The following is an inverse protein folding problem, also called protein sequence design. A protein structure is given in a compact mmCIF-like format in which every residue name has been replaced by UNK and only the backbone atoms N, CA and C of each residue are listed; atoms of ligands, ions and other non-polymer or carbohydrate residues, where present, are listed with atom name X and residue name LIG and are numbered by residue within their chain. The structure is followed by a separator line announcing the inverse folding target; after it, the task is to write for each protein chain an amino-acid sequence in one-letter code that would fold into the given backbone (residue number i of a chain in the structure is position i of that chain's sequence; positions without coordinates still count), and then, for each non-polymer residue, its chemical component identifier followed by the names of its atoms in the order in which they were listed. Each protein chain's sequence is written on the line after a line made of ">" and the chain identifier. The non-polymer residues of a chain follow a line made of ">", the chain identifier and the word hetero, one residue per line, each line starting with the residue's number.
data_IF_618676768696
#
_entry.id   IF_618676768696
#
_cell.length_a   1.000
_cell.length_b   1.000
_cell.length_c   1.000
_cell.angle_alpha   90.00
_cell.angle_beta   90.00
_cell.angle_gamma   90.00
#
_symmetry.space_group_name_H-M   'P 1'
#
loop_
_entity.id
_entity.type
_entity.pdbx_description
1 polymer ?
#
# COMPACT_ATOMS: atom_id res chain seq x y z
N UNK A 1 -17.43 -0.82 17.70
CA UNK A 1 -16.25 -1.67 18.24
C UNK A 1 -17.51 -2.61 19.18
N UNK A 2 -16.73 -3.84 18.41
CA UNK A 2 -17.32 -5.37 19.17
C UNK A 2 -16.16 -6.37 19.29
N UNK A 3 -15.77 -6.92 20.94
CA UNK A 3 -14.49 -7.58 21.15
C UNK A 3 -15.20 -9.25 20.25
N UNK A 4 -14.52 -9.63 19.88
CA UNK A 4 -13.91 -11.12 19.05
C UNK A 4 -13.24 -12.10 19.61
N UNK A 5 -13.25 -12.30 21.15
CA UNK A 5 -13.05 -13.75 21.55
C UNK A 5 -12.59 -14.84 21.10
N UNK A 6 -13.81 -15.02 20.08
CA UNK A 6 -14.11 -16.04 19.51
C UNK A 6 -12.89 -16.57 17.78
N UNK A 7 -12.48 -15.20 17.36
CA UNK A 7 -11.40 -15.63 16.75
C UNK A 7 -10.14 -16.01 17.35
N UNK A 8 -9.38 -16.20 18.57
CA UNK A 8 -8.21 -16.18 19.23
C UNK A 8 -8.57 -17.52 19.43
N UNK A 9 -7.03 -18.40 19.15
CA UNK A 9 -7.08 -19.93 19.39
C UNK A 9 -6.14 -20.27 20.28
N UNK A 10 -5.80 -21.65 20.73
CA UNK A 10 -5.21 -21.98 21.39
C UNK A 10 -3.34 -22.00 21.26
N UNK A 11 -3.58 -21.44 19.98
CA UNK A 11 -2.07 -21.26 19.81
C UNK A 11 -1.74 -19.46 19.35
N UNK A 12 -2.48 -18.54 20.00
CA UNK A 12 -2.76 -17.22 20.07
C UNK A 12 -1.82 -16.76 21.70
N UNK A 13 -0.97 -15.96 21.37
CA UNK A 13 -0.44 -15.83 22.98
C UNK A 13 -1.15 -15.31 23.88
N UNK A 14 -1.00 -15.43 24.68
CA UNK A 14 -1.82 -14.90 26.23
C UNK A 14 -1.62 -13.08 26.10
N UNK A 15 -3.09 -12.83 26.34
CA UNK A 15 -3.24 -11.67 26.56
C UNK A 15 -3.85 -11.14 25.11
N UNK A 16 -4.09 -11.38 24.27
CA UNK A 16 -4.27 -11.17 22.90
C UNK A 16 -5.64 -10.75 23.32
N UNK A 17 -5.75 -9.65 22.52
CA UNK A 17 -7.27 -8.77 22.58
C UNK A 17 -7.46 -8.59 20.49
N UNK A 18 -8.78 -9.39 20.45
CA UNK A 18 -9.32 -8.64 19.16
C UNK A 18 -10.55 -8.14 18.75
N UNK A 19 -10.56 -7.05 18.27
CA UNK A 19 -12.10 -5.90 18.12
C UNK A 19 -12.20 -6.09 16.83
N UNK A 20 -13.46 -6.26 15.87
CA UNK A 20 -14.23 -5.68 15.09
C UNK A 20 -14.64 -4.19 15.15
N UNK A 21 -13.95 -3.07 14.20
CA UNK A 21 -13.94 -1.92 14.10
C UNK A 21 -15.45 -1.43 13.28
N UNK A 22 -15.40 -1.87 12.64
CA UNK A 22 -16.75 -1.91 11.62
C UNK A 22 -17.75 -3.19 11.80
N UNK A 23 -19.19 -2.43 12.00
CA UNK A 23 -19.99 -3.44 12.71
C UNK A 23 -21.45 -3.35 11.34
N UNK A 24 -21.39 -2.44 10.26
CA UNK A 24 -22.08 -2.15 9.38
C UNK A 24 -22.87 -3.46 8.28
N UNK A 25 -23.86 -2.73 8.05
CA UNK A 25 -24.04 -3.87 6.76
C UNK A 25 -24.06 -3.88 5.37
N UNK A 26 -22.90 -2.41 5.38
CA UNK A 26 -22.32 -2.60 4.28
C UNK A 26 -20.63 -2.34 4.07
N UNK A 27 -20.66 -3.53 3.25
CA UNK A 27 -18.44 -3.34 3.36
C UNK A 27 -18.11 -2.11 3.84
N UNK A 28 -16.75 -2.66 4.94
CA UNK A 28 -16.49 -1.27 5.31
C UNK A 28 -14.47 -2.05 5.51
N UNK A 29 -14.00 -1.54 5.21
CA UNK A 29 -12.34 -1.65 5.50
C UNK A 29 -11.59 -0.92 5.63
N UNK A 30 -10.36 -0.98 6.21
CA UNK A 30 -9.13 -0.30 5.72
C UNK A 30 -8.63 -0.34 4.64
N UNK A 31 -7.99 0.90 4.04
CA UNK A 31 -6.76 1.11 2.83
C UNK A 31 -5.97 0.27 2.32
N UNK A 32 -5.69 -0.19 1.51
CA UNK A 32 -4.42 -1.02 1.32
C UNK A 32 -3.24 -0.79 1.98
N UNK A 33 -2.45 -1.73 2.36
CA UNK A 33 -1.20 -1.39 4.08
C UNK A 33 -0.96 -0.86 3.35
N UNK A 34 -0.22 -0.11 2.23
CA UNK A 34 0.90 0.44 1.77
C UNK A 34 0.54 2.15 1.91
N UNK A 35 -0.89 2.27 1.96
CA UNK A 35 -1.47 3.96 1.97
C UNK A 35 -1.20 4.49 3.58
N UNK A 36 -0.33 5.38 3.36
CA UNK A 36 -0.46 6.43 4.36
C UNK A 36 -1.57 6.46 5.43
N UNK A 37 -2.37 5.63 5.97
CA UNK A 37 -3.65 6.23 6.39
C UNK A 37 -3.38 6.44 7.89
N UNK A 38 -2.56 6.22 9.14
CA UNK A 38 -2.63 6.17 9.92
C UNK A 38 -2.08 7.76 10.39
N UNK A 39 -2.32 8.33 11.74
CA UNK A 39 -2.15 9.39 12.12
C UNK A 39 -0.79 9.03 13.22
N UNK A 40 0.40 10.16 12.75
CA UNK A 40 1.76 9.67 13.78
C UNK A 40 1.52 9.31 14.99
N UNK A 41 0.54 9.80 16.07
CA UNK A 41 -0.04 9.08 17.23
C UNK A 41 -0.52 8.05 17.28
N UNK A 42 -0.66 7.90 16.31
CA UNK A 42 -1.01 6.05 16.60
C UNK A 42 -2.96 5.96 17.01
N UNK A 43 -3.55 6.78 17.04
CA UNK A 43 -4.68 7.64 17.31
C UNK A 43 -5.53 7.24 16.61
N UNK A 44 -5.44 7.65 15.36
CA UNK A 44 -6.92 7.80 14.30
C UNK A 44 -6.27 7.19 12.92
N UNK A 45 -6.85 6.47 12.60
CA UNK A 45 -6.69 5.91 11.18
C UNK A 45 -7.91 5.96 10.34
N UNK A 46 -7.60 6.15 8.81
CA UNK A 46 -8.71 6.07 7.82
C UNK A 46 -9.04 4.76 7.53
N UNK A 47 -10.46 4.85 7.20
CA UNK A 47 -11.13 3.55 6.88
C UNK A 47 -11.72 4.13 5.46
N UNK A 48 -12.25 3.08 4.81
CA UNK A 48 -13.48 3.78 4.15
C UNK A 48 -14.74 2.44 3.66
N UNK A 49 -15.60 2.98 3.35
CA UNK A 49 -17.21 2.28 3.41
C UNK A 49 -17.10 2.35 1.88
N UNK A 50 -17.29 1.39 1.13
CA UNK A 50 -17.66 0.57 0.14
C UNK A 50 -17.62 -0.48 -0.24
N UNK A 51 -17.79 -1.40 -1.77
CA UNK A 51 -17.35 -2.37 -1.93
C UNK A 51 -16.06 -2.80 -2.01
N UNK A 52 -14.96 -2.46 -2.21
CA UNK A 52 -13.76 -2.49 -2.24
C UNK A 52 -12.69 -2.37 -1.59
N UNK A 53 -12.37 -3.65 -1.36
CA UNK A 53 -11.20 -3.22 -0.34
C UNK A 53 -9.54 -2.86 -0.42
N UNK A 54 -9.81 -2.61 -1.55
CA UNK A 54 -8.33 -1.71 -1.92
C UNK A 54 -8.02 -0.86 -2.36
N UNK A 55 -9.32 0.16 -1.78
CA UNK A 55 -9.15 1.72 -2.31
C UNK A 55 -11.06 2.04 -1.99
N UNK A 56 -11.02 3.07 -3.39
CA UNK A 56 -12.67 3.58 -3.61
C UNK A 56 -13.13 2.72 -4.59
N UNK A 57 -14.70 2.65 -4.40
CA UNK A 57 -15.42 2.57 -5.64
C UNK A 57 -16.16 3.97 -5.82
N UNK A 58 -16.32 4.32 -6.78
CA UNK A 58 -17.00 6.14 -6.62
C UNK A 58 -18.05 6.34 -6.95
N UNK A 59 -18.54 5.28 -7.88
CA UNK A 59 -19.76 4.62 -8.15
C UNK A 59 -20.82 4.14 -7.19
N UNK A 60 -20.01 3.38 -5.92
CA UNK A 60 -20.84 3.22 -4.91
C UNK A 60 -21.66 4.55 -4.24
N UNK A 61 -23.02 4.49 -4.38
CA UNK A 61 -23.51 5.83 -2.90
C UNK A 61 -22.88 5.90 -2.03
N UNK A 62 -22.87 4.48 -1.14
CA UNK A 62 -22.01 4.27 0.05
C UNK A 62 -20.41 5.12 0.67
N UNK A 63 -19.89 5.21 -0.57
CA UNK A 63 -18.60 5.48 -0.54
C UNK A 63 -18.11 6.69 0.16
N UNK A 64 -17.45 6.35 1.51
CA UNK A 64 -17.07 8.09 1.92
C UNK A 64 -15.71 7.35 2.64
N UNK A 65 -14.85 7.98 2.84
CA UNK A 65 -13.82 7.50 3.69
C UNK A 65 -13.72 8.35 5.30
N UNK A 66 -13.93 7.67 6.10
CA UNK A 66 -13.78 7.35 7.74
C UNK A 66 -12.34 7.87 8.41
N UNK A 67 -12.23 8.52 9.63
CA UNK A 67 -12.01 8.79 9.94
C UNK A 67 -12.61 8.04 11.53
N UNK A 68 -11.70 6.82 12.03
CA UNK A 68 -11.85 6.31 12.80
C UNK A 68 -10.61 6.72 14.01
N UNK A 69 -11.32 6.81 15.25
CA UNK A 69 -10.94 7.62 16.69
C UNK A 69 -10.72 6.41 17.47
N UNK A 70 -9.51 5.77 17.35
CA UNK A 70 -9.12 4.64 18.47
C UNK A 70 -9.17 4.85 20.06
N UNK A 71 -9.07 6.31 20.66
CA UNK A 71 -9.24 6.83 22.17
C UNK A 71 -10.74 6.57 21.71
N UNK A 72 -12.04 7.06 21.17
CA UNK A 72 -13.24 6.87 21.43
C UNK A 72 -13.65 5.84 21.21
N UNK A 73 -13.41 5.12 21.39
CA UNK A 73 -13.56 3.03 21.02
C UNK A 73 -13.70 3.05 19.73
N UNK A 74 -12.93 3.75 18.76
CA UNK A 74 -13.08 3.49 17.40
C UNK A 74 -14.46 4.41 17.01
N UNK A 75 -14.93 5.37 17.63
CA UNK A 75 -16.09 6.17 16.90
C UNK A 75 -15.43 6.77 15.55
N UNK A 76 -16.65 6.22 14.62
CA UNK A 76 -16.10 6.76 13.03
C UNK A 76 -16.78 8.07 12.96
N UNK A 77 -16.15 9.04 11.64
CA UNK A 77 -17.09 10.58 11.16
C UNK A 77 -16.57 10.06 10.24
N UNK A 78 -17.50 10.77 8.91
CA UNK A 78 -17.81 10.52 7.51
C UNK A 78 -16.40 11.93 7.53
N UNK A 79 -15.32 11.89 6.55
CA UNK A 79 -14.45 12.71 6.12
C UNK A 79 -14.27 13.55 4.52
N UNK A 80 -14.73 12.56 3.73
CA UNK A 80 -15.35 12.55 2.82
C UNK A 80 -16.75 12.88 2.53
N UNK A 81 -17.61 13.26 1.37
CA UNK A 81 -18.68 13.19 0.76
C UNK A 81 -19.21 13.50 -0.20
N UNK A 82 -17.91 13.88 -1.44
CA UNK A 82 -17.93 13.69 -2.46
C UNK A 82 -18.26 12.40 -3.15
N UNK A 83 -18.51 12.43 -4.10
CA UNK A 83 -18.35 11.26 -5.12
C UNK A 83 -17.56 11.36 -5.60
N UNK A 84 -16.48 10.19 -6.15
CA UNK A 84 -15.37 10.33 -6.93
C UNK A 84 -14.18 10.34 -5.78
N UNK A 85 -14.31 10.27 -4.81
CA UNK A 85 -12.69 10.25 -3.83
C UNK A 85 -12.39 9.28 -3.65
N UNK A 86 -11.29 9.31 -4.22
CA UNK A 86 -10.35 8.24 -4.30
C UNK A 86 -8.90 8.28 -3.52
N UNK A 87 -7.92 7.35 -2.94
CA UNK A 87 -6.19 7.06 -3.35
C UNK A 87 -5.76 8.49 -1.96
N UNK A 88 -6.97 8.02 -0.82
CA UNK A 88 -6.44 9.38 0.20
C UNK A 88 -4.51 8.87 1.23
N UNK A 89 -4.06 9.81 1.42
CA UNK A 89 -3.14 9.86 2.03
C UNK A 89 -2.77 10.90 3.39
N UNK A 90 -3.00 10.57 4.50
CA UNK A 90 -2.53 11.24 5.78
C UNK A 90 -0.96 12.27 5.80
N UNK A 91 -1.05 13.54 5.78
CA UNK A 91 -0.11 14.58 6.09
C UNK A 91 0.63 13.53 7.04
N UNK A 92 2.13 13.99 6.98
CA UNK A 92 3.11 13.69 7.93
C UNK A 92 3.03 14.20 9.45
N UNK A 93 2.20 15.19 9.66
CA UNK A 93 1.69 15.68 10.71
C UNK A 93 0.66 15.77 11.19
N UNK A 94 -0.47 14.70 10.54
CA UNK A 94 -1.43 14.03 11.24
C UNK A 94 -2.46 14.84 11.33
N UNK A 95 -2.74 15.65 10.64
CA UNK A 95 -3.85 16.63 10.90
C UNK A 95 -4.44 16.88 9.37
N UNK A 96 -4.32 16.92 8.34
CA UNK A 96 -4.90 16.52 7.15
C UNK A 96 -4.84 15.42 6.57
N UNK A 97 -5.77 14.44 5.88
CA UNK A 97 -6.19 14.34 4.45
C UNK A 97 -6.17 14.65 3.07
N UNK A 98 -5.00 14.05 2.20
CA UNK A 98 -4.84 14.50 1.40
C UNK A 98 -6.02 13.45 0.28
N UNK A 99 -6.32 13.82 -0.83
CA UNK A 99 -7.45 12.69 -1.46
C UNK A 99 -7.36 13.57 -2.94
N UNK A 100 -8.02 12.60 -4.05
CA UNK A 100 -8.42 12.73 -5.33
C UNK A 100 -10.13 12.92 -5.52
N UNK A 101 -10.38 13.84 -6.30
CA UNK A 101 -11.58 13.23 -6.99
C UNK A 101 -11.54 13.15 -8.33
N UNK A 102 -12.10 11.90 -8.53
CA UNK A 102 -12.05 11.67 -9.91
C UNK A 102 -13.08 11.94 -10.70
N UNK A 103 -13.31 12.61 -11.62
CA UNK A 103 -14.27 12.53 -12.54
C UNK A 103 -13.33 12.07 -13.92
N UNK A 104 -12.30 11.74 -14.06
CA UNK A 104 -12.00 11.29 -15.39
C UNK A 104 -13.34 9.75 -15.96
N UNK A 105 -12.84 9.76 -17.15
CA UNK A 105 -13.52 8.50 -18.06
C UNK A 105 -12.48 7.56 -18.41
N UNK A 106 -12.43 6.30 -18.11
CA UNK A 106 -10.92 5.72 -19.18
C UNK A 106 -11.59 5.62 -20.41
N UNK A 107 -9.96 5.90 -20.92
CA UNK A 107 -9.95 6.12 -22.26
C UNK A 107 -10.29 7.94 -22.64
N UNK A 108 -11.10 8.18 -22.50
CA UNK A 108 -10.86 9.44 -22.57
C UNK A 108 -10.61 10.82 -21.61
N UNK A 109 -10.27 10.40 -20.61
CA UNK A 109 -9.63 11.80 -19.89
C UNK A 109 -10.60 12.56 -18.55
N UNK A 110 -10.57 13.56 -18.31
CA UNK A 110 -11.54 14.02 -17.69
C UNK A 110 -10.89 15.32 -16.66
N UNK A 111 -11.73 15.26 -15.46
CA UNK A 111 -10.81 16.31 -14.19
C UNK A 111 -10.53 14.78 -13.39
N UNK A 112 -9.48 14.91 -12.80
CA UNK A 112 -8.38 14.78 -11.46
C UNK A 112 -8.24 15.60 -11.07
N UNK A 113 -8.62 15.87 -9.43
CA UNK A 113 -8.65 17.34 -8.50
C UNK A 113 -8.14 16.76 -7.56
N UNK A 114 -6.95 16.92 -6.79
CA UNK A 114 -6.21 17.36 -5.40
C UNK A 114 -6.76 17.82 -4.64
N UNK A 115 -7.44 17.50 -3.32
CA UNK A 115 -7.81 17.81 -2.50
C UNK A 115 -7.03 17.77 -1.11
N UNK A 116 -7.20 18.77 -0.13
CA UNK A 116 -7.36 18.27 1.36
C UNK A 116 -7.91 18.45 2.31
N UNK A 117 -8.18 17.95 3.45
CA UNK A 117 -9.52 18.71 4.30
C UNK A 117 -8.70 18.21 5.78
N UNK A 118 -8.68 18.88 7.08
CA UNK A 118 -8.61 18.62 7.79
C UNK A 118 -9.25 17.58 8.84
N UNK A 119 -8.61 16.44 9.51
CA UNK A 119 -9.06 15.27 10.23
C UNK A 119 -10.47 15.31 10.97
N UNK A 120 -10.73 16.72 11.11
CA UNK A 120 -11.98 17.32 12.34
C UNK A 120 -13.01 17.88 10.96
N UNK A 121 -13.00 17.26 9.61
CA UNK A 121 -13.84 18.00 8.20
C UNK A 121 -13.92 19.30 8.02
N UNK A 122 -12.99 19.95 8.70
CA UNK A 122 -13.08 21.48 8.16
C UNK A 122 -12.07 21.70 7.48
N UNK A 123 -11.94 23.11 6.47
CA UNK A 123 -10.86 23.58 5.44
C UNK A 123 -10.78 22.68 4.68
N UNK A 124 -11.75 21.93 3.95
CA UNK A 124 -11.92 21.81 2.55
C UNK A 124 -10.90 22.51 1.87
N UNK A 125 -10.18 22.37 0.84
CA UNK A 125 -9.31 23.02 0.07
C UNK A 125 -9.18 22.15 -1.33
N UNK A 126 -9.44 22.85 -3.09
CA UNK A 126 -9.08 22.25 -3.78
C UNK A 126 -7.39 22.88 -4.19
N UNK A 127 -6.61 21.45 -4.27
CA UNK A 127 -4.61 22.33 -4.21
C UNK A 127 -4.51 22.21 -5.74
N UNK A 128 -5.01 21.26 -6.48
CA UNK A 128 -4.50 21.05 -8.15
C UNK A 128 -5.30 20.57 -8.61
N UNK A 129 -5.52 20.27 -9.91
CA UNK A 129 -6.92 20.39 -11.15
C UNK A 129 -6.04 19.73 -12.68
N UNK A 130 -6.11 18.34 -13.12
CA UNK A 130 -5.42 17.75 -14.08
C UNK A 130 -6.61 17.92 -14.82
N UNK A 131 -6.54 18.63 -15.98
CA UNK A 131 -8.09 17.88 -17.08
C UNK A 131 -7.66 18.74 -18.45
N UNK A 132 -6.42 18.80 -18.46
CA UNK A 132 -5.64 18.82 -19.74
C UNK A 132 -4.35 17.24 -19.59
N UNK A 133 -3.90 17.62 -20.99
CA UNK A 133 -2.70 16.24 -21.10
C UNK A 133 -1.55 16.89 -20.31
N UNK A 134 -0.71 16.21 -19.58
CA UNK A 134 0.36 16.31 -19.16
C UNK A 134 1.39 16.75 -19.93
N UNK A 135 2.56 17.84 -19.62
CA UNK A 135 3.21 17.44 -20.37
C UNK A 135 4.47 16.72 -20.59
N UNK A 136 4.94 15.70 -21.32
CA UNK A 136 5.33 14.58 -21.71
C UNK A 136 4.83 13.70 -21.85
N UNK A 137 3.31 13.39 -21.27
CA UNK A 137 2.12 12.05 -21.53
C UNK A 137 1.95 11.96 -22.57
N UNK A 138 1.63 10.50 -22.77
CA UNK A 138 1.42 9.87 -24.18
C UNK A 138 0.07 10.30 -24.80
N UNK A 139 -0.71 11.21 -23.78
CA UNK A 139 -2.10 10.62 -23.82
C UNK A 139 -2.92 11.28 -22.22
N UNK A 140 -4.40 11.93 -22.19
CA UNK A 140 -4.88 12.59 -20.81
C UNK A 140 -4.83 11.26 -20.17
N UNK A 141 -4.65 11.83 -18.92
CA UNK A 141 -4.53 11.09 -17.43
C UNK A 141 -6.41 10.48 -17.13
N UNK A 142 -6.95 9.09 -17.71
CA UNK A 142 -8.48 8.64 -17.74
C UNK A 142 -8.37 7.49 -17.00
N UNK A 143 -7.76 6.96 -16.05
CA UNK A 143 -8.08 5.96 -14.99
C UNK A 143 -7.23 5.89 -13.73
N UNK A 144 -7.26 6.85 -12.64
CA UNK A 144 -6.49 6.76 -11.67
C UNK A 144 -6.33 5.31 -10.95
N UNK A 145 -5.12 5.28 -10.25
CA UNK A 145 -5.01 4.05 -9.46
C UNK A 145 -5.77 4.43 -8.09
N UNK A 146 -6.16 3.47 -7.10
CA UNK A 146 -7.08 3.71 -5.98
C UNK A 146 -6.42 4.33 -5.12
N UNK A 147 -4.45 4.36 -4.93
CA UNK A 147 -3.87 4.39 -4.42
C UNK A 147 -2.97 5.75 -4.27
N UNK A 148 -2.45 6.41 -3.30
CA UNK A 148 -1.75 7.50 -3.34
C UNK A 148 -0.62 7.48 -2.37
N UNK A 149 0.45 8.51 -2.51
CA UNK A 149 1.19 8.42 -1.09
C UNK A 149 1.67 9.67 -1.27
N UNK A 150 2.23 9.61 0.02
CA UNK A 150 2.72 11.48 0.43
C UNK A 150 4.36 11.39 1.04
N UNK A 151 4.95 12.52 0.55
CA UNK A 151 6.32 12.48 0.89
C UNK A 151 6.63 12.98 2.26
N UNK A 152 7.75 12.65 3.00
CA UNK A 152 7.92 12.47 4.52
C UNK A 152 7.90 14.12 5.08
N UNK A 153 8.38 15.02 4.10
CA UNK A 153 7.57 16.48 4.34
C UNK A 153 6.18 16.86 4.31
N UNK A 154 5.40 16.05 3.66
CA UNK A 154 4.59 16.59 3.21
C UNK A 154 4.10 17.46 1.83
N UNK A 155 5.04 17.78 1.33
CA UNK A 155 4.76 18.91 0.22
C UNK A 155 4.49 17.98 -0.69
N UNK A 156 4.45 16.51 -1.17
CA UNK A 156 4.10 16.27 -2.49
C UNK A 156 3.25 14.77 -2.34
N UNK A 157 2.41 14.55 -3.64
CA UNK A 157 1.72 13.61 -3.37
C UNK A 157 1.98 12.76 -4.24
N UNK A 158 2.05 11.66 -4.72
CA UNK A 158 2.54 10.58 -6.00
C UNK A 158 0.75 9.68 -6.18
N UNK A 159 0.36 10.17 -7.67
CA UNK A 159 -0.18 9.05 -7.41
C UNK A 159 -0.19 8.25 -9.18
N UNK A 160 -0.61 6.82 -9.20
CA UNK A 160 -0.49 6.35 -10.72
C UNK A 160 -1.76 6.49 -11.38
N UNK A 161 -1.98 6.38 -12.77
CA UNK A 161 -3.28 6.44 -13.84
C UNK A 161 -2.75 5.83 -14.98
N UNK A 162 -3.89 5.64 -15.41
CA UNK A 162 -3.52 5.25 -17.32
C UNK A 162 -3.69 6.51 -18.14
N UNK A 163 -2.71 6.47 -19.15
CA UNK A 163 -2.40 7.67 -19.87
C UNK A 163 -2.88 7.54 -20.98
N UNK A 164 -4.53 6.80 -21.39
CA UNK A 164 -4.54 6.22 -22.60
C UNK A 164 -6.09 7.60 -23.58
N UNK A 165 -6.11 7.47 -24.64
CA UNK A 165 -7.22 7.88 -25.07
C UNK A 165 -8.12 6.91 -25.48
N UNK A 166 -8.59 5.94 -25.51
CA UNK A 166 -9.81 4.81 -25.38
C UNK A 166 -9.33 4.16 -26.94
N UNK A 167 -7.83 4.58 -27.90
CA UNK A 167 -8.02 3.88 -28.98
C UNK A 167 -6.85 2.64 -29.25
N UNK A 168 -6.03 3.01 -28.22
CA UNK A 168 -5.05 1.69 -28.43
C UNK A 168 -5.13 0.85 -27.08
N UNK A 169 -5.10 -0.36 -27.29
CA UNK A 169 -4.88 -1.56 -26.41
C UNK A 169 -3.35 -1.34 -25.71
N UNK A 170 -2.95 -1.34 -24.35
CA UNK A 170 -1.61 -1.51 -23.75
C UNK A 170 -1.29 0.11 -24.02
N UNK A 171 -2.00 1.02 -24.10
CA UNK A 171 -1.11 2.44 -23.85
C UNK A 171 -0.59 2.64 -22.83
N UNK A 172 0.38 3.94 -22.12
CA UNK A 172 1.38 3.37 -21.32
C UNK A 172 0.30 3.73 -19.72
N UNK A 173 0.89 3.54 -18.61
CA UNK A 173 0.43 3.80 -17.44
C UNK A 173 1.74 4.74 -16.99
N UNK A 174 1.32 5.88 -16.25
CA UNK A 174 2.43 7.10 -15.71
C UNK A 174 1.69 7.12 -14.31
N UNK A 175 3.66 7.69 -13.52
CA UNK A 175 3.19 8.05 -12.18
C UNK A 175 3.29 9.85 -12.10
N UNK A 176 1.90 10.35 -11.34
CA UNK A 176 2.35 11.46 -11.51
C UNK A 176 2.88 12.02 -10.50
N UNK A 177 3.77 13.26 -9.46
CA UNK A 177 3.91 13.59 -8.42
C UNK A 177 3.34 15.49 -9.05
N UNK A 178 2.61 15.62 -7.07
CA UNK A 178 1.80 16.82 -7.62
C UNK A 178 2.39 17.92 -6.37
N UNK A 179 2.89 18.54 -6.69
CA UNK A 179 3.78 19.41 -5.96
C UNK A 179 2.64 20.64 -4.91
N UNK A 180 2.60 20.52 -3.84
CA UNK A 180 1.68 20.98 -2.80
C UNK A 180 1.71 22.17 -2.80
N UNK A 181 2.83 22.85 -2.37
CA UNK A 181 3.20 24.52 -2.20
C UNK A 181 3.10 25.13 -4.10
N UNK A 182 3.33 24.53 -4.89
CA UNK A 182 2.91 25.81 -6.24
C UNK A 182 1.78 25.23 -7.02
N UNK A 183 0.90 23.98 -6.30
CA UNK A 183 -0.59 23.89 -7.03
C UNK A 183 0.07 22.93 -8.08
N UNK A 184 1.58 22.34 -8.87
CA UNK A 184 1.76 21.87 -9.86
C UNK A 184 1.54 20.20 -10.13
N UNK A 185 1.49 19.45 -11.00
CA UNK A 185 1.58 18.51 -11.88
C UNK A 185 3.05 17.84 -12.62
N UNK A 186 3.55 16.74 -12.13
CA UNK A 186 4.71 16.33 -12.92
C UNK A 186 4.59 14.80 -13.64
N UNK A 187 4.82 14.78 -14.56
CA UNK A 187 4.71 13.28 -14.77
C UNK A 187 6.22 12.86 -14.94
N UNK A 188 6.60 11.64 -13.89
CA UNK A 188 7.74 11.22 -13.21
C UNK A 188 8.17 9.88 -14.23
N UNK A 189 7.43 9.18 -14.20
CA UNK A 189 7.65 8.19 -15.64
C UNK A 189 6.75 7.76 -16.56
N UNK A 190 6.52 6.87 -17.40
CA UNK A 190 5.67 6.55 -17.98
C UNK A 190 5.86 4.81 -18.59
N UNK A 191 4.52 4.24 -19.56
CA UNK A 191 5.18 3.16 -20.20
C UNK A 191 3.89 1.88 -19.57
N UNK A 192 4.08 0.65 -20.64
CA UNK A 192 2.89 -0.12 -20.56
C UNK A 192 2.90 -0.94 -19.59
N UNK A 193 4.45 -1.51 -19.21
CA UNK A 193 5.09 -2.03 -17.99
C UNK A 193 4.68 -1.58 -16.63
N UNK A 194 4.51 0.00 -16.71
CA UNK A 194 4.34 0.81 -15.28
C UNK A 194 2.63 0.61 -14.80
N UNK A 195 2.01 -0.53 -15.26
CA UNK A 195 0.48 -0.58 -14.38
C UNK A 195 0.78 -1.51 -13.10
N UNK A 196 -0.28 -0.57 -12.44
CA UNK A 196 0.00 -1.02 -11.27
C UNK A 196 0.82 -0.99 -10.18
N UNK A 197 1.10 0.34 -10.52
CA UNK A 197 2.94 0.48 -10.24
C UNK A 197 3.19 0.34 -8.38
N UNK A 198 2.26 0.38 -7.83
CA UNK A 198 1.99 0.91 -6.05
C UNK A 198 3.15 1.55 -5.70
N UNK A 199 3.23 3.42 -5.77
CA UNK A 199 3.97 4.18 -5.61
C UNK A 199 3.82 4.25 -3.78
N UNK A 200 5.21 4.33 -3.11
CA UNK A 200 5.19 4.55 -2.16
C UNK A 200 6.32 5.26 -1.30
N UNK A 201 6.39 6.68 -1.18
CA UNK A 201 6.92 7.72 -0.67
C UNK A 201 7.85 6.52 0.52
N UNK A 202 9.48 7.02 0.88
CA UNK A 202 10.33 6.85 1.93
C UNK A 202 9.62 7.52 2.63
N UNK A 203 10.00 6.93 3.95
CA UNK A 203 9.26 7.96 5.17
C UNK A 203 10.35 8.30 6.20
N UNK A 204 11.56 8.24 5.24
CA UNK A 204 12.46 8.70 6.24
C UNK A 204 12.72 10.41 5.83
N UNK A 205 13.10 11.01 6.69
CA UNK A 205 13.20 12.84 7.05
C UNK A 205 14.73 12.45 6.46
N UNK A 206 15.23 11.66 5.82
CA UNK A 206 16.53 11.60 5.38
C UNK A 206 17.11 12.37 4.21
N UNK A 207 17.53 13.55 3.86
CA UNK A 207 17.30 14.41 2.76
C UNK A 207 18.01 13.27 1.44
N UNK A 208 18.94 12.61 1.47
CA UNK A 208 19.09 11.65 0.99
C UNK A 208 17.84 10.56 0.04
N UNK A 209 16.71 10.19 1.09
CA UNK A 209 15.86 9.76 0.67
C UNK A 209 14.71 10.14 0.58
N UNK A 210 14.24 10.94 1.13
CA UNK A 210 12.74 11.25 1.63
C UNK A 210 11.75 12.17 0.24
N UNK A 211 13.05 11.88 -0.81
CA UNK A 211 12.25 11.76 -2.30
C UNK A 211 11.91 10.83 -3.08
N UNK A 212 12.51 9.66 -2.52
CA UNK A 212 12.71 8.26 -3.23
C UNK A 212 11.44 7.48 -2.89
N UNK A 213 10.42 7.03 -4.01
CA UNK A 213 9.52 6.25 -4.43
C UNK A 213 9.87 5.04 -4.83
N UNK A 214 9.54 3.91 -3.53
CA UNK A 214 9.69 2.36 -4.45
C UNK A 214 8.38 2.28 -5.69
N UNK A 215 7.99 2.01 -6.28
CA UNK A 215 7.28 1.36 -7.50
C UNK A 215 8.00 0.17 -8.26
N UNK A 216 6.69 -0.30 -8.85
CA UNK A 216 6.22 -1.87 -9.07
C UNK A 216 6.23 -1.62 -11.29
N UNK A 217 7.47 -2.03 -11.02
CA UNK A 217 6.79 -2.67 -12.66
C UNK A 217 6.71 -4.22 -12.93
N UNK A 218 5.20 -3.91 -13.50
CA UNK A 218 4.82 -5.21 -14.12
C UNK A 218 4.86 -5.97 -15.56
N UNK A 219 5.57 -7.22 -15.92
CA UNK A 219 5.90 -7.53 -17.31
C UNK A 219 4.21 -8.24 -17.42
N UNK A 220 4.81 -8.41 -18.34
CA UNK A 220 3.71 -9.61 -19.31
C UNK A 220 1.88 -9.10 -18.50
N UNK A 221 1.58 -8.11 -18.30
CA UNK A 221 0.15 -7.86 -18.05
C UNK A 221 -0.63 -7.51 -19.50
N UNK A 222 -1.49 -7.25 -19.78
CA UNK A 222 -2.39 -6.64 -21.09
C UNK A 222 -3.28 -5.77 -20.44
N UNK A 223 -3.87 -4.85 -20.87
CA UNK A 223 -5.08 -4.05 -20.68
C UNK A 223 -5.78 -3.27 -22.05
N UNK A 224 -6.70 -3.25 -21.70
CA UNK A 224 -7.76 -2.81 -23.30
C UNK A 224 -7.34 -1.51 -23.52
N UNK A 225 -8.46 -0.48 -24.13
CA UNK A 225 -7.96 0.57 -24.84
C UNK A 225 -8.26 1.48 -23.71
N UNK A 226 -9.07 1.15 -22.73
CA UNK A 226 -9.70 1.97 -21.30
C UNK A 226 -8.78 1.72 -20.32
N UNK A 227 -7.79 0.84 -20.55
CA UNK A 227 -6.80 0.65 -19.57
C UNK A 227 -7.48 -0.65 -18.55
N UNK A 228 -8.70 -1.04 -18.64
CA UNK A 228 -9.00 -2.11 -18.00
C UNK A 228 -8.17 -3.16 -18.02
N UNK A 229 -7.22 -3.97 -17.08
CA UNK A 229 -6.69 -5.33 -16.78
C UNK A 229 -7.53 -6.35 -17.58
N UNK A 230 -6.66 -6.93 -18.94
CA UNK A 230 -7.71 -8.15 -19.12
C UNK A 230 -6.68 -9.39 -19.05
N UNK A 231 -5.56 -8.79 -18.70
CA UNK A 231 -4.57 -9.56 -17.79
C UNK A 231 -3.27 -9.30 -16.65
N UNK A 232 -3.51 -9.20 -15.34
CA UNK A 232 -2.80 -8.84 -14.14
C UNK A 232 -1.86 -10.13 -14.15
N UNK A 233 -0.40 -9.18 -13.46
CA UNK A 233 0.40 -9.95 -12.93
C UNK A 233 0.73 -11.61 -14.53
N UNK A 234 1.40 -10.74 -15.11
CA UNK A 234 2.02 -11.55 -16.39
C UNK A 234 2.76 -12.62 -16.26
N UNK A 235 3.51 -13.78 -16.82
CA UNK A 235 4.00 -14.99 -15.95
C UNK A 235 5.36 -14.48 -15.86
N UNK A 236 6.04 -13.14 -16.67
CA UNK A 236 7.20 -12.83 -16.54
C UNK A 236 7.40 -11.81 -15.38
N UNK A 237 6.11 -11.83 -14.41
CA UNK A 237 6.24 -11.46 -12.96
C UNK A 237 6.84 -9.71 -12.53
N UNK A 238 7.36 -9.43 -11.94
CA UNK A 238 7.44 -7.71 -11.05
C UNK A 238 9.06 -7.89 -10.77
N UNK A 239 9.32 -6.26 -11.10
CA UNK A 239 10.54 -5.79 -10.90
C UNK A 239 10.16 -4.55 -9.52
N UNK A 240 11.21 -4.28 -8.89
CA UNK A 240 10.73 -3.37 -8.04
C UNK A 240 12.32 -2.17 -8.14
N UNK A 241 11.43 -1.19 -7.86
CA UNK A 241 12.73 -0.17 -8.49
C UNK A 241 12.56 1.51 -7.23
N UNK A 242 13.02 1.45 -7.43
CA UNK A 242 13.41 3.24 -6.50
C UNK A 242 13.41 4.58 -7.69
N UNK A 243 12.85 5.46 -7.26
CA UNK A 243 13.04 6.14 -8.23
C UNK A 243 13.09 8.00 -7.38
N UNK A 244 13.74 9.12 -7.46
CA UNK A 244 13.64 9.88 -7.14
C UNK A 244 12.51 11.01 -8.06
N UNK A 245 11.87 11.25 -6.69
CA UNK A 245 10.25 11.92 -7.53
C UNK A 245 9.78 13.53 -8.34
N UNK A 246 11.43 13.61 -8.97
CA UNK A 246 12.02 14.09 -10.06
C UNK A 246 11.71 13.67 -11.35
N UNK A 247 11.83 12.48 -11.25
CA UNK A 247 11.76 10.90 -12.30
C UNK A 247 13.48 10.38 -12.63
N UNK A 248 14.29 11.23 -11.70
CA UNK A 248 15.72 11.09 -12.07
C UNK A 248 15.87 9.57 -11.19
N UNK A 249 17.65 9.31 -11.08
CA UNK A 249 17.89 8.38 -10.54
C UNK A 249 17.10 6.83 -10.00
N UNK A 250 16.44 6.59 -11.21
CA UNK A 250 15.76 5.00 -11.42
C UNK A 250 16.35 4.01 -11.07
N UNK A 251 16.57 3.31 -10.15
CA UNK A 251 17.43 1.79 -9.65
C UNK A 251 16.59 0.68 -9.55
N UNK A 252 17.31 -0.48 -9.77
CA UNK A 252 16.69 -1.37 -9.32
C UNK A 252 17.09 -2.00 -8.03
N UNK A 253 16.23 -2.74 -7.43
CA UNK A 253 16.11 -3.60 -6.21
C UNK A 253 16.94 -4.88 -6.25
N UNK A 254 17.39 -5.72 -5.69
CA UNK A 254 18.68 -6.66 -5.74
C UNK A 254 17.49 -7.75 -5.44
N UNK A 255 16.03 -7.39 -6.18
CA UNK A 255 14.96 -9.21 -5.94
C UNK A 255 14.68 -8.99 -7.30
N UNK A 256 14.21 -10.57 -7.75
CA UNK A 256 13.09 -10.04 -8.70
C UNK A 256 13.00 -11.39 -10.24
N UNK A 257 13.73 -11.41 -10.98
CA UNK A 257 13.55 -12.28 -12.06
C UNK A 257 14.51 -13.53 -12.70
N UNK A 258 14.83 -14.06 -11.63
CA UNK A 258 16.18 -15.02 -11.42
C UNK A 258 15.96 -16.14 -12.50
N UNK A 259 14.87 -16.50 -12.37
CA UNK A 259 14.58 -17.71 -13.15
C UNK A 259 14.01 -19.12 -12.12
N UNK A 260 14.50 -18.83 -11.22
CA UNK A 260 13.99 -19.94 -9.78
C UNK A 260 13.01 -18.51 -9.11
N UNK A 261 13.55 -17.39 -8.72
CA UNK A 261 13.06 -16.50 -8.00
C UNK A 261 11.93 -15.17 -8.71
N UNK A 262 11.13 -15.03 -8.20
CA UNK A 262 10.03 -14.13 -8.66
C UNK A 262 9.66 -13.03 -7.53
N UNK A 263 9.47 -11.23 -7.81
CA UNK A 263 9.01 -11.00 -6.76
C UNK A 263 7.47 -10.86 -7.24
N UNK A 264 6.51 -11.05 -5.92
CA UNK A 264 5.04 -11.69 -6.03
C UNK A 264 4.61 -10.31 -6.37
N UNK A 265 4.95 -8.63 -6.22
CA UNK A 265 4.51 -7.45 -6.17
C UNK A 265 3.97 -7.03 -5.06
N UNK A 266 4.33 -7.52 -4.09
CA UNK A 266 3.85 -6.42 -2.56
C UNK A 266 5.52 -6.41 -1.98
N UNK A 267 5.58 -5.06 -1.87
CA UNK A 267 6.54 -4.43 -1.14
C UNK A 267 6.15 -3.19 -0.40
N UNK A 268 7.24 -2.88 1.00
CA UNK A 268 6.60 -2.08 1.24
C UNK A 268 8.45 -1.12 2.33
N UNK A 269 8.34 0.19 2.53
CA UNK A 269 9.63 0.20 3.49
C UNK A 269 9.46 -0.52 5.06
N UNK A 270 10.72 -0.22 5.30
CA UNK A 270 10.99 -0.60 6.65
C UNK A 270 10.93 0.48 7.19
N UNK A 271 10.01 0.84 7.89
CA UNK A 271 9.41 1.83 8.85
C UNK A 271 10.00 3.15 8.12
N UNK A 272 10.54 4.17 8.84
CA UNK A 272 11.19 5.30 8.78
C UNK A 272 12.69 4.88 7.91
N UNK A 273 13.20 4.17 8.11
CA UNK A 273 14.35 4.11 7.57
C UNK A 273 14.67 3.84 5.63
N UNK A 274 16.00 3.67 5.53
CA UNK A 274 16.67 3.62 4.06
C UNK A 274 16.29 2.07 3.43
N UNK A 275 15.40 1.07 4.15
CA UNK A 275 15.41 -0.48 3.44
C UNK A 275 14.07 -0.64 3.32
N UNK A 276 14.16 -1.82 1.98
CA UNK A 276 12.77 -2.03 1.46
C UNK A 276 12.59 -3.82 1.76
N UNK A 277 11.50 -3.97 1.76
CA UNK A 277 11.05 -5.70 1.78
C UNK A 277 10.37 -5.61 1.11
N UNK A 278 10.21 -6.83 0.49
CA UNK A 278 9.52 -7.25 -0.49
C UNK A 278 9.03 -9.41 -0.10
N UNK A 279 8.47 -9.65 -0.60
CA UNK A 279 7.87 -10.73 -0.80
C UNK A 279 8.59 -11.70 -2.09
N UNK A 280 9.05 -12.89 -2.23
CA UNK A 280 9.38 -13.22 -3.46
C UNK A 280 9.03 -14.98 -3.14
N UNK A 281 8.74 -15.54 -4.53
CA UNK A 281 8.42 -17.15 -4.41
C UNK A 281 9.25 -17.68 -5.31
N UNK A 282 9.99 -18.44 -4.90
CA UNK A 282 10.69 -19.73 -5.53
C UNK A 282 10.15 -21.04 -6.08
N UNK A 283 10.60 -21.38 -6.94
CA UNK A 283 9.87 -22.66 -7.55
C UNK A 283 10.60 -23.87 -6.91
N UNK A 284 12.03 -23.88 -7.06
CA UNK A 284 12.33 -24.97 -6.37
C UNK A 284 13.39 -24.42 -5.14
N UNK A 285 13.41 -25.08 -3.96
CA UNK A 285 11.87 -25.39 -2.97
C UNK A 285 11.13 -24.27 -3.56
N UNK A 286 10.01 -24.63 -3.42
CA UNK A 286 8.76 -24.13 -3.46
C UNK A 286 8.16 -23.48 -2.11
N UNK A 287 8.94 -22.22 -2.38
CA UNK A 287 9.07 -21.08 -0.65
C UNK A 287 8.90 -20.02 -0.67
N UNK A 288 8.10 -19.15 -0.05
CA UNK A 288 7.73 -17.87 0.05
C UNK A 288 8.88 -17.10 0.63
N UNK A 289 9.42 -15.85 0.41
CA UNK A 289 10.22 -15.64 1.34
C UNK A 289 10.27 -13.51 1.62
N UNK A 290 10.42 -13.52 2.71
CA UNK A 290 10.49 -11.91 2.78
C UNK A 290 12.11 -11.43 2.68
N UNK A 291 12.54 -10.53 1.39
CA UNK A 291 13.32 -10.45 1.44
C UNK A 291 13.80 -8.81 1.42
N UNK A 292 15.11 -8.24 2.27
CA UNK A 292 15.12 -6.70 2.38
C UNK A 292 16.26 -6.45 1.89
N UNK A 293 16.26 -5.04 1.55
CA UNK A 293 17.53 -4.84 0.92
C UNK A 293 17.55 -3.23 0.93
N UNK A 294 18.60 -2.58 1.21
CA UNK A 294 18.83 -1.01 1.30
C UNK A 294 18.73 -0.36 -0.01
N UNK A 295 18.28 0.78 -0.08
CA UNK A 295 17.31 1.89 -1.43
C UNK A 295 19.04 2.32 -1.55
N UNK A 296 19.37 2.91 -1.17
CA UNK A 296 20.39 4.36 -1.34
C UNK A 296 21.48 2.93 -2.47
N UNK A 297 21.77 3.74 -3.59
CA UNK A 297 22.45 3.70 -4.64
C UNK A 297 24.10 3.51 -3.67
N UNK A 298 24.51 2.20 -4.52
CA UNK A 298 26.02 2.07 -4.12
C UNK A 298 26.81 3.03 -5.15
N UNK A 299 27.69 3.53 -4.00
CA UNK A 299 28.75 4.50 -5.04
C UNK A 299 29.30 4.25 -5.75
N UNK A 300 29.59 4.10 -7.22
CA UNK A 300 30.40 3.36 -8.23
C UNK A 300 29.49 2.21 -9.17
N UNK A 301 27.96 2.18 -9.52
CA UNK A 301 27.28 1.56 -10.38
C UNK A 301 26.79 2.30 -11.75
N UNK A 302 27.22 2.37 -12.77
CA UNK A 302 27.00 2.55 -13.84
C UNK A 302 25.73 1.26 -14.52
N UNK A 303 24.51 1.44 -14.50
CA UNK A 303 23.76 0.50 -14.83
C UNK A 303 22.26 0.30 -13.76
N UNK A 304 21.13 0.27 -14.42
CA UNK A 304 19.75 -0.24 -13.52
C UNK A 304 19.66 -1.32 -12.76
N UNK A 305 20.97 -1.92 -12.37
CA UNK A 305 20.93 -3.22 -11.71
C UNK A 305 22.06 -3.20 -11.12
N UNK A 306 22.06 -3.47 -10.09
CA UNK A 306 22.96 -3.33 -8.45
C UNK A 306 23.61 -4.33 -8.14
N UNK A 307 24.20 -5.19 -9.16
CA UNK A 307 25.00 -6.28 -8.51
C UNK A 307 25.39 -6.53 -7.18
N UNK A 308 24.93 -7.22 -6.35
CA UNK A 308 25.77 -7.82 -5.22
C UNK A 308 25.19 -6.63 -4.14
N UNK A 309 24.04 -5.88 -4.47
CA UNK A 309 22.89 -5.81 -3.53
C UNK A 309 22.79 -6.00 -2.11
N UNK A 310 23.07 -5.84 -1.31
CA UNK A 310 23.11 -6.44 0.14
C UNK A 310 21.97 -6.98 0.46
N UNK A 311 21.09 -8.07 0.47
CA UNK A 311 20.00 -8.56 0.74
C UNK A 311 19.90 -9.63 1.50
N UNK A 312 18.90 -9.52 2.71
CA UNK A 312 18.51 -10.18 4.14
C UNK A 312 17.55 -11.11 3.76
N UNK A 313 17.67 -12.03 4.06
CA UNK A 313 15.56 -13.53 4.00
C UNK A 313 15.48 -13.01 5.54
N UNK A 314 14.41 -12.49 6.01
CA UNK A 314 14.09 -12.33 7.54
C UNK A 314 13.38 -12.99 7.22
N UNK A 315 13.00 -14.03 6.39
CA UNK A 315 11.94 -15.16 7.17
C UNK A 315 12.32 -16.38 7.05
N UNK A 316 13.90 -16.96 7.10
CA UNK A 316 14.63 -17.71 6.96
C UNK A 316 14.39 -19.05 7.90
N UNK A 317 13.74 -18.11 9.40
CA UNK A 317 13.55 -19.48 10.39
C UNK A 317 11.82 -19.04 10.62
N UNK A 318 11.08 -18.41 9.36
CA UNK A 318 9.45 -18.56 10.25
C UNK A 318 9.00 -19.80 9.64
N UNK A 319 7.96 -20.41 10.83
CA UNK A 319 7.57 -21.97 10.60
C UNK A 319 7.02 -22.54 9.60
N UNK A 320 6.01 -20.97 8.73
CA UNK A 320 5.44 -21.57 7.48
C UNK A 320 5.37 -20.49 7.01
N UNK A 321 6.45 -20.61 5.86
CA UNK A 321 6.78 -19.52 5.09
C UNK A 321 5.79 -19.47 3.74
N UNK A 322 5.10 -18.70 4.13
CA UNK A 322 3.83 -18.48 2.71
C UNK A 322 3.49 -16.75 2.70
N UNK A 323 4.08 -16.16 2.51
CA UNK A 323 3.64 -14.43 2.70
C UNK A 323 2.92 -14.17 1.52
N UNK A 324 1.78 -12.99 1.91
CA UNK A 324 1.36 -12.33 0.64
C UNK A 324 1.07 -10.84 1.16
N UNK A 325 0.96 -10.40 1.83
CA UNK A 325 0.72 -9.20 2.17
C UNK A 325 1.57 -8.44 3.66
N UNK A 326 2.34 -7.64 4.23
CA UNK A 326 3.22 -6.95 4.75
C UNK A 326 3.25 -5.96 5.43
N UNK A 327 3.30 -5.68 6.26
CA UNK A 327 3.61 -3.74 6.63
C UNK A 327 4.48 -3.57 8.11
N UNK A 328 5.23 -2.75 8.26
CA UNK A 328 6.34 -2.63 9.57
C UNK A 328 5.57 -1.08 10.22
N UNK A 329 5.87 -1.39 11.43
CA UNK A 329 5.78 -0.16 12.19
C UNK A 329 6.36 1.23 12.15
N UNK A 330 6.25 2.38 12.65
CA UNK A 330 6.75 3.30 11.71
C UNK A 330 8.69 3.05 12.27
N UNK A 331 8.84 2.61 13.04
CA UNK A 331 10.51 2.68 13.72
C UNK A 331 10.98 1.21 12.95
N UNK A 332 10.20 0.65 12.22
CA UNK A 332 10.95 -0.79 11.50
C UNK A 332 11.50 -1.66 12.57
N UNK A 333 10.69 -1.89 13.66
CA UNK A 333 11.07 -2.83 14.34
C UNK A 333 10.09 -4.12 14.75
N UNK A 334 9.27 -3.95 13.87
CA UNK A 334 8.36 -4.58 14.08
C UNK A 334 7.38 -5.23 13.09
N UNK A 335 7.09 -6.26 12.33
CA UNK A 335 6.31 -6.77 11.38
C UNK A 335 5.44 -7.43 11.50
N UNK A 336 4.12 -7.13 10.43
CA UNK A 336 2.96 -7.87 10.71
C UNK A 336 2.79 -8.25 9.28
N UNK A 337 2.56 -10.03 8.85
CA UNK A 337 2.40 -10.37 7.89
C UNK A 337 1.22 -11.39 8.03
N UNK A 338 0.50 -11.52 6.76
CA UNK A 338 -0.26 -12.54 6.89
C UNK A 338 0.44 -13.87 5.63
N UNK A 339 -0.52 -14.85 5.63
CA UNK A 339 -0.18 -16.00 5.43
C UNK A 339 -1.30 -16.57 4.65
N UNK A 340 -0.92 -17.44 3.85
CA UNK A 340 -2.03 -17.76 2.66
C UNK A 340 -3.49 -18.76 2.65
N UNK A 341 -4.27 -19.03 2.83
CA UNK A 341 -5.73 -19.51 2.77
C UNK A 341 -5.27 -20.96 2.90
N UNK A 342 -4.53 -21.59 3.79
CA UNK A 342 -4.32 -23.20 4.38
C UNK A 342 -5.07 -23.07 5.24
N UNK A 343 -6.01 -24.05 5.08
CA UNK A 343 -7.37 -24.37 5.60
C UNK A 343 -8.07 -23.52 7.16
N UNK A 344 -8.88 -22.58 6.27
CA UNK A 344 -9.41 -22.20 7.66
C UNK A 344 -9.83 -20.63 7.37
N UNK A 345 -9.19 -19.48 6.58
CA UNK A 345 -9.34 -18.23 6.28
C UNK A 345 -7.68 -17.31 6.42
N UNK A 346 -6.75 -18.10 6.34
CA UNK A 346 -5.47 -17.53 6.87
C UNK A 346 -4.90 -17.40 8.04
N UNK A 347 -3.52 -16.65 8.22
CA UNK A 347 -2.94 -16.44 9.55
C UNK A 347 -2.93 -15.26 9.59
N UNK A 348 -2.71 -14.52 11.02
CA UNK A 348 -1.69 -13.15 11.12
C UNK A 348 -0.19 -13.94 11.81
N UNK A 349 0.43 -13.28 11.54
CA UNK A 349 2.23 -13.45 12.19
C UNK A 349 2.63 -12.08 12.72
N UNK A 350 2.88 -12.26 13.72
CA UNK A 350 4.26 -10.79 13.85
C UNK A 350 5.45 -11.31 14.26
N UNK A 351 6.74 -10.21 13.83
CA UNK A 351 7.88 -10.64 14.34
C UNK A 351 8.72 -9.53 14.64
N UNK A 352 9.65 -9.88 15.22
CA UNK A 352 10.52 -8.09 15.38
C UNK A 352 11.96 -7.98 14.60
N UNK A 353 11.47 -7.38 13.91
CA UNK A 353 13.11 -7.21 12.99
C UNK A 353 14.03 -6.90 13.77
N UNK A 354 15.29 -7.58 13.40
CA UNK A 354 16.42 -7.15 13.99
C UNK A 354 17.40 -6.34 13.62
N UNK A 355 17.79 -5.58 14.42
CA UNK A 355 18.76 -4.42 14.43
C UNK A 355 19.77 -4.86 13.27
N UNK A 356 20.60 -6.21 13.43
CA UNK A 356 21.61 -6.16 12.89
C UNK A 356 20.77 -7.36 11.57
N UNK A 357 21.02 -6.19 10.41
CA UNK A 357 20.54 -6.33 9.09
C UNK A 357 21.20 -8.00 8.16
N UNK A 358 22.02 -8.66 9.33
CA UNK A 358 22.26 -9.96 8.60
C UNK A 358 21.21 -11.07 9.08
N UNK A 359 20.92 -10.98 10.17
CA UNK A 359 20.12 -11.80 10.91
C UNK A 359 18.64 -11.69 10.23
N UNK A 360 17.88 -13.06 10.72
CA UNK A 360 16.48 -13.35 10.24
C UNK A 360 16.02 -12.55 11.71
N UNK A 361 14.22 -12.61 11.35
CA UNK A 361 13.82 -12.66 12.32
C UNK A 361 13.41 -14.08 13.47
N UNK A 362 13.73 -14.31 13.94
CA UNK A 362 13.85 -15.54 14.89
C UNK A 362 12.40 -15.84 15.90
N UNK A 363 11.70 -14.66 16.16
CA UNK A 363 10.70 -14.88 17.31
C UNK A 363 9.12 -14.68 16.75
N UNK A 364 9.17 -15.10 15.44
CA UNK A 364 7.59 -15.17 14.91
C UNK A 364 6.87 -16.10 15.70
N UNK A 365 5.49 -15.06 15.80
CA UNK A 365 4.26 -15.10 16.90
C UNK A 365 3.22 -15.74 15.89
N UNK A 366 2.63 -16.46 15.92
CA UNK A 366 1.32 -16.87 15.22
C UNK A 366 0.14 -15.78 16.46
N UNK A 367 -0.44 -14.99 15.57
CA UNK A 367 -1.39 -13.93 16.72
C UNK A 367 -2.96 -14.37 16.33
N UNK A 368 -3.42 -15.03 15.02
CA UNK A 368 -4.67 -15.21 14.98
C UNK A 368 -5.12 -15.93 13.69
N UNK A 369 -6.08 -16.29 13.33
CA UNK A 369 -6.66 -16.78 12.12
C UNK A 369 -7.95 -15.67 12.20
N UNK A 370 -7.62 -14.96 10.89
CA UNK A 370 -8.95 -14.01 10.51
C UNK A 370 -10.17 -14.66 9.67
N UNK A 371 -10.07 -15.44 9.55
CA UNK A 371 -11.61 -16.28 8.80
C UNK A 371 -11.86 -15.91 7.70
N UNK A 372 -10.80 -14.75 6.52
CA UNK A 372 -11.34 -14.40 5.39
C UNK A 372 -11.47 -15.87 4.30
N UNK A 373 -12.66 -15.37 3.68
CA UNK A 373 -12.64 -16.12 2.35
C UNK A 373 -11.79 -16.23 1.74
N UNK A 374 -10.58 -15.04 1.50
CA UNK A 374 -9.69 -15.11 0.34
C UNK A 374 -10.23 -14.77 -0.76
N UNK A 375 -11.32 -13.99 -1.13
CA UNK A 375 -12.11 -13.94 -2.46
C UNK A 375 -10.98 -12.72 -2.80
N UNK A 376 -11.10 -12.07 -4.03
CA UNK A 376 -10.30 -11.09 -4.35
C UNK A 376 -10.38 -9.69 -3.22
N UNK A 377 -11.49 -9.40 -3.09
CA UNK A 377 -11.99 -8.04 -2.12
C UNK A 377 -11.97 -8.68 -0.95
N UNK A 378 -11.55 -9.42 -0.31
CA UNK A 378 -11.91 -9.91 1.11
C UNK A 378 -9.89 -10.11 1.75
N UNK A 379 -9.31 -9.96 0.62
CA UNK A 379 -7.44 -10.17 1.35
C UNK A 379 -7.28 -9.59 2.98
N UNK A 380 -6.87 -10.28 3.47
CA UNK A 380 -6.33 -9.59 4.51
C UNK A 380 -5.59 -8.08 4.93
N UNK A 381 -4.62 -8.27 4.43
CA UNK A 381 -3.97 -6.71 4.35
C UNK A 381 -3.47 -6.44 5.51
N UNK A 382 -2.97 -7.00 6.14
CA UNK A 382 -2.55 -6.46 7.46
C UNK A 382 -1.78 -5.38 7.33
N UNK A 383 -1.70 -4.70 8.54
CA UNK A 383 -0.60 -3.65 8.94
C UNK A 383 -0.37 -3.08 10.50
N UNK A 384 0.04 -2.43 10.67
CA UNK A 384 0.47 -1.75 11.88
C UNK A 384 0.53 -0.46 12.29
N UNK A 385 -0.19 -0.21 13.36
CA UNK A 385 0.09 1.32 14.13
C UNK A 385 1.63 1.74 14.12
N UNK A 386 1.56 3.08 13.65
CA UNK A 386 3.06 3.48 14.13
C UNK A 386 3.45 3.36 14.91
N UNK A 387 3.28 3.09 16.51
CA UNK A 387 3.98 2.52 17.61
C UNK A 387 4.00 0.85 17.52
N UNK A 388 3.44 0.07 16.39
CA UNK A 388 3.84 -1.08 16.42
C UNK A 388 3.13 -1.52 17.74
N UNK A 389 1.72 -1.58 18.33
CA UNK A 389 1.05 -2.37 19.56
C UNK A 389 0.16 -2.70 18.90
N UNK A 390 -0.89 -2.05 17.89
CA UNK A 390 -2.42 -2.72 17.21
C UNK A 390 -1.52 -2.80 15.83
N UNK A 391 -1.89 -4.45 15.51
CA UNK A 391 -2.26 -4.60 13.76
C UNK A 391 -4.08 -4.73 13.67
N UNK A 392 -4.06 -4.27 12.11
CA UNK A 392 -5.45 -4.43 11.70
C UNK A 392 -5.00 -5.24 10.57
N UNK A 393 -6.14 -5.41 10.43
CA UNK A 393 -6.87 -6.32 8.95
C UNK A 393 -8.34 -6.43 8.90
N UNK A 394 -8.78 -6.73 6.94
CA UNK A 394 -9.45 -7.03 6.82
C UNK A 394 -10.41 -8.29 6.97
N UNK A 395 -11.42 -8.56 6.72
CA UNK A 395 -12.51 -10.26 7.50
C UNK A 395 -13.72 -10.01 6.65
N UNK A 396 -14.31 -11.16 5.77
CA UNK A 396 -15.43 -10.94 5.52
C UNK A 396 -16.25 -12.73 6.74
N UNK A 397 -15.42 -12.59 7.43
CA UNK A 397 -15.48 -14.03 8.51
C UNK A 397 -17.32 -13.84 9.14
N UNK A 398 -17.65 -12.50 9.18
CA UNK A 398 -19.01 -11.95 9.11
C UNK A 398 -20.01 -12.19 8.59
N UNK A 399 -19.44 -12.35 7.39
CA UNK A 399 -20.35 -12.57 5.97
C UNK A 399 -20.22 -11.29 5.77
N UNK A 400 -20.17 -10.30 5.98
CA UNK A 400 -19.48 -8.92 5.33
C UNK A 400 -18.39 -8.17 5.49
N UNK A 401 -17.74 -8.11 4.57
CA UNK A 401 -16.29 -7.16 4.92
C UNK A 401 -15.82 -6.08 5.99
N UNK A 402 -15.28 -6.13 7.21
CA UNK A 402 -15.36 -5.47 7.94
C UNK A 402 -13.48 -5.20 7.95
N UNK A 403 -13.60 -4.02 8.65
CA UNK A 403 -11.99 -3.43 9.52
C UNK A 403 -11.90 -4.24 10.72
N UNK A 404 -10.56 -5.07 11.29
CA UNK A 404 -10.77 -5.84 12.75
C UNK A 404 -9.44 -5.12 13.16
N UNK A 405 -8.92 -4.79 14.61
CA UNK A 405 -7.74 -4.88 15.18
C UNK A 405 -7.45 -5.99 16.02
N UNK A 406 -6.16 -6.45 16.06
CA UNK A 406 -5.67 -7.44 17.34
C UNK A 406 -4.59 -6.15 18.01
N UNK A 407 -4.34 -6.59 19.01
CA UNK A 407 -3.66 -5.89 20.32
C UNK A 407 -2.94 -6.80 21.60
N UNK A 408 -2.60 -6.66 22.59
CA UNK A 408 -1.91 -7.19 23.79
C UNK A 408 -0.61 -8.14 23.75
N UNK A 409 -0.15 -7.99 22.45
CA UNK A 409 1.46 -8.37 22.80
C UNK A 409 2.35 -7.38 23.15
N UNK A 410 3.03 -7.76 24.35
CA UNK A 410 4.03 -6.43 24.79
C UNK A 410 5.27 -6.48 23.73
#
# INVERSE_FOLDING_TARGET
>A
MRERPDLISDQSPGGIEVHQLTTESIPSSHIYMEAQIFTPDSRRLILHRSAHPHGSNPEDPAHQYLVCDLDKAGQMSPITTELGATAPSIAPQGDVLYYFINATEPGVGGRLTLKRVRLDGTSREEICVVDEIIPGASGPFSRPYPLSTISADGQRVAISGFLGDGSTANAPWGLLVFDVPSATVELVLQGASWCNVHPQYCRSQDPSASHDLIVQENHGNDCDATGAFTKLIGGAGADIHVIADDGTNLRDLPWGRDGNESCQGHQCWIGDTQRALTSTSKREPKVAELIEARTLPHIGHEGLKTPGGVRNNLSREHPAPDFHHFATDAAGRRLITDAGPRDGGGALWLGTIPTDETKAIEDWTYLMCPGSSWQKNTHIHPFLSPDGRVGFFNSDESGVLQSYMVGGWA
#
